data_IF_170097704124
#
_entry.id   IF_170097704124
#
_cell.length_a   1.000
_cell.length_b   1.000
_cell.length_c   1.000
_cell.angle_alpha   90.00
_cell.angle_beta   90.00
_cell.angle_gamma   90.00
#
_symmetry.space_group_name_H-M   'P 1'
#
loop_
_entity.id
_entity.type
_entity.pdbx_description
1 polymer ?
#
# COMPACT_ATOMS: atom_id res chain seq x y z
N UNK A 1 -6.55 9.84 16.78
CA UNK A 1 -7.84 9.01 16.36
C UNK A 1 -8.02 7.34 16.40
N UNK A 2 -8.91 7.29 16.71
CA UNK A 2 -8.54 5.72 17.12
C UNK A 2 -8.91 4.85 15.74
N UNK A 3 -7.91 3.80 16.30
CA UNK A 3 -7.24 3.00 15.24
C UNK A 3 -8.65 2.43 14.57
N UNK A 4 -9.01 1.82 12.91
CA UNK A 4 -10.52 1.55 12.54
C UNK A 4 -10.44 0.02 13.27
N UNK A 5 -11.72 -0.30 13.22
CA UNK A 5 -12.12 -1.69 14.29
C UNK A 5 -11.69 -2.72 13.23
N UNK A 6 -10.75 -3.89 13.62
CA UNK A 6 -10.19 -4.73 12.86
C UNK A 6 -10.99 -5.85 12.29
N UNK A 7 -11.14 -6.37 11.66
CA UNK A 7 -11.82 -7.20 10.66
C UNK A 7 -12.24 -8.51 11.30
N UNK A 8 -12.83 -9.19 11.39
CA UNK A 8 -12.84 -11.04 12.46
C UNK A 8 -12.50 -11.27 11.00
N UNK A 9 -10.99 -11.79 11.19
CA UNK A 9 -10.46 -12.46 10.09
C UNK A 9 -10.99 -14.08 10.14
N UNK A 10 -11.79 -14.50 10.89
CA UNK A 10 -12.24 -15.82 11.13
C UNK A 10 -12.89 -16.24 10.17
N UNK A 11 -14.02 -14.67 9.56
CA UNK A 11 -15.17 -15.06 8.66
C UNK A 11 -14.98 -14.50 7.33
N UNK A 12 -13.81 -13.98 7.23
CA UNK A 12 -13.19 -13.93 5.98
C UNK A 12 -12.13 -15.16 4.81
N UNK A 13 -12.29 -15.27 3.45
CA UNK A 13 -11.47 -16.03 3.01
C UNK A 13 -9.97 -15.79 3.38
N UNK A 14 -8.93 -16.89 3.72
CA UNK A 14 -7.86 -16.62 3.65
C UNK A 14 -6.91 -16.28 2.58
N UNK A 15 -6.45 -15.55 2.19
CA UNK A 15 -5.66 -15.49 1.03
C UNK A 15 -4.30 -16.55 0.70
N UNK A 16 -4.44 -17.29 -0.75
CA UNK A 16 -3.19 -18.63 -0.25
C UNK A 16 -1.99 -18.30 -1.63
N UNK A 17 -0.62 -18.21 -1.32
CA UNK A 17 0.02 -17.53 -1.56
C UNK A 17 -0.02 -18.44 -3.09
N UNK A 18 -0.09 -17.77 -3.91
CA UNK A 18 -0.07 -18.12 -5.70
C UNK A 18 1.40 -18.08 -6.27
N UNK A 19 2.26 -17.85 -5.73
CA UNK A 19 3.88 -17.30 -6.56
C UNK A 19 3.67 -16.52 -7.68
N UNK A 20 2.66 -16.10 -7.72
CA UNK A 20 2.16 -14.72 -8.97
C UNK A 20 3.69 -13.44 -8.74
N UNK A 21 4.24 -13.61 -7.81
CA UNK A 21 5.13 -12.38 -7.81
C UNK A 21 6.86 -13.12 -7.42
N UNK A 22 7.00 -14.58 -7.32
CA UNK A 22 8.47 -15.01 -8.01
C UNK A 22 9.17 -14.59 -8.39
N UNK A 23 9.12 -14.18 -9.30
CA UNK A 23 9.89 -13.91 -10.55
C UNK A 23 10.54 -12.13 -10.40
N UNK A 24 9.82 -11.72 -9.00
CA UNK A 24 10.62 -9.98 -8.60
C UNK A 24 12.23 -10.54 -7.79
N UNK A 25 12.22 -11.88 -7.21
CA UNK A 25 13.56 -11.60 -6.83
C UNK A 25 14.97 -11.76 -7.72
N UNK A 26 15.45 -10.96 -7.16
CA UNK A 26 16.67 -10.17 -8.26
C UNK A 26 16.54 -9.66 -9.65
N UNK A 27 15.22 -9.29 -9.43
CA UNK A 27 14.78 -7.87 -10.18
C UNK A 27 15.28 -6.99 -10.30
N UNK A 28 15.96 -5.92 -10.94
CA UNK A 28 15.95 -4.48 -10.72
C UNK A 28 15.24 -3.50 -10.16
N UNK A 29 15.00 -2.94 -9.21
CA UNK A 29 14.12 -1.58 -9.62
C UNK A 29 14.05 -0.98 -10.65
N UNK A 30 12.96 -0.58 -11.58
CA UNK A 30 12.84 0.28 -12.09
C UNK A 30 13.34 1.68 -12.11
N UNK A 31 13.82 2.37 -13.08
CA UNK A 31 13.87 3.82 -13.20
C UNK A 31 12.65 4.54 -13.40
N UNK A 32 11.84 4.55 -12.34
CA UNK A 32 10.79 5.37 -12.48
C UNK A 32 10.60 6.71 -11.48
N UNK A 33 9.92 7.64 -11.77
CA UNK A 33 9.20 8.44 -10.54
C UNK A 33 8.00 8.12 -10.88
N UNK A 34 7.33 8.15 -8.84
CA UNK A 34 5.57 8.37 -9.18
C UNK A 34 5.39 9.25 -8.02
N UNK A 35 4.58 9.74 -7.75
CA UNK A 35 4.03 10.59 -7.09
C UNK A 35 3.58 9.71 -5.83
N UNK A 36 4.13 10.67 -4.24
CA UNK A 36 4.30 10.09 -3.09
C UNK A 36 3.60 11.14 -2.18
N UNK A 37 2.73 10.62 -1.50
CA UNK A 37 2.13 11.58 -0.33
C UNK A 37 2.13 11.53 0.86
N UNK A 38 2.52 12.65 1.53
CA UNK A 38 2.87 12.27 2.90
C UNK A 38 2.56 13.53 3.94
N UNK A 39 2.31 12.74 5.22
CA UNK A 39 1.78 13.91 6.20
C UNK A 39 3.08 15.23 6.40
N UNK A 40 2.38 16.18 6.29
CA UNK A 40 3.02 17.77 5.94
C UNK A 40 3.34 18.32 5.40
N UNK A 41 3.53 17.76 3.99
CA UNK A 41 3.52 18.61 2.72
C UNK A 41 2.31 19.00 2.01
N UNK A 42 1.98 20.79 1.72
CA UNK A 42 1.09 20.94 1.00
C UNK A 42 1.01 20.50 -0.51
N UNK A 43 2.71 19.86 -0.91
CA UNK A 43 2.34 19.39 -2.36
C UNK A 43 3.20 17.87 -1.86
N UNK A 44 2.79 17.77 -3.55
CA UNK A 44 3.20 16.02 -3.32
C UNK A 44 4.78 15.97 -4.11
N UNK A 45 5.20 14.89 -3.67
CA UNK A 45 6.54 14.27 -4.18
C UNK A 45 6.42 13.39 -4.97
N UNK A 46 7.79 13.72 -5.76
CA UNK A 46 8.30 12.52 -6.95
C UNK A 46 9.39 11.71 -6.15
N UNK A 47 9.19 10.91 -5.89
CA UNK A 47 10.54 9.40 -5.88
C UNK A 47 10.39 8.36 -7.18
N UNK A 48 11.83 8.28 -6.80
CA UNK A 48 12.72 7.55 -7.94
C UNK A 48 13.27 5.71 -6.56
N UNK A 49 12.49 4.87 -6.84
CA UNK A 49 12.75 3.62 -6.15
C UNK A 49 13.88 3.21 -6.10
N UNK A 50 14.43 3.29 -7.35
CA UNK A 50 15.86 2.62 -8.16
C UNK A 50 16.91 3.88 -7.60
N UNK A 51 16.90 4.88 -7.48
CA UNK A 51 18.03 5.69 -6.53
C UNK A 51 18.24 5.40 -4.99
N UNK A 52 16.47 5.21 -4.31
CA UNK A 52 17.09 5.49 -3.16
C UNK A 52 17.98 4.12 -2.31
N UNK A 53 18.46 4.51 -1.40
CA UNK A 53 19.78 3.66 -0.74
C UNK A 53 19.14 3.20 0.57
N UNK A 54 19.97 1.86 0.63
CA UNK A 54 19.49 1.11 2.09
C UNK A 54 18.35 0.05 1.65
N UNK A 55 17.65 -0.46 2.80
CA UNK A 55 16.65 -1.27 2.72
C UNK A 55 15.47 -0.30 2.77
N UNK A 56 14.87 -0.66 1.54
CA UNK A 56 13.28 -0.42 1.41
C UNK A 56 12.21 -1.22 1.74
N UNK A 57 11.15 -1.43 2.51
CA UNK A 57 10.06 -1.74 2.21
C UNK A 57 8.94 -1.39 1.25
N UNK A 58 8.04 -2.10 0.36
CA UNK A 58 6.72 -1.56 -0.15
C UNK A 58 5.93 -2.17 0.04
N UNK A 59 4.99 -2.07 0.87
CA UNK A 59 3.17 -3.14 0.64
C UNK A 59 2.72 -2.42 -0.09
N UNK A 60 2.08 -3.79 -1.14
CA UNK A 60 0.87 -2.72 -2.26
C UNK A 60 -0.15 -3.04 -1.59
N UNK A 61 -0.92 -2.83 -2.19
CA UNK A 61 -2.75 -2.93 -1.60
C UNK A 61 -3.38 -2.32 -3.00
N UNK A 62 -4.84 -2.98 -2.96
CA UNK A 62 -5.94 -2.58 -4.49
C UNK A 62 -6.03 -1.19 -3.98
N UNK A 63 -7.09 -1.24 -2.64
CA UNK A 63 -7.80 -0.20 -2.13
C UNK A 63 -7.92 0.01 -0.28
N UNK A 64 -8.08 1.18 -0.44
CA UNK A 64 -8.67 1.14 1.13
C UNK A 64 -10.00 1.43 1.44
N UNK A 65 -10.20 1.46 2.79
CA UNK A 65 -11.95 1.46 3.08
C UNK A 65 -11.86 3.50 3.03
N UNK A 66 -12.82 3.79 2.81
CA UNK A 66 -13.05 5.24 3.55
C UNK A 66 -13.70 4.98 4.72
N UNK A 67 -14.23 6.39 5.62
CA UNK A 67 -14.78 5.96 6.60
C UNK A 67 -16.45 6.47 6.42
N UNK A 68 -16.95 5.52 7.05
CA UNK A 68 -18.39 5.58 7.02
C UNK A 68 -19.10 5.06 5.20
N UNK A 69 -18.38 4.16 4.80
CA UNK A 69 -18.71 3.64 3.53
C UNK A 69 -18.34 2.38 3.62
N UNK A 70 -19.67 1.62 3.68
CA UNK A 70 -19.41 0.14 3.39
C UNK A 70 -18.80 -0.54 2.01
N UNK A 71 -17.82 -1.06 2.09
CA UNK A 71 -17.25 -1.60 0.85
C UNK A 71 -18.29 -2.68 0.31
N UNK A 72 -18.90 -2.96 -0.95
CA UNK A 72 -19.96 -3.95 -1.15
C UNK A 72 -19.88 -5.30 -0.99
N UNK A 73 -20.95 -6.05 -0.65
CA UNK A 73 -20.55 -7.29 0.00
C UNK A 73 -19.83 -8.65 -0.59
N UNK A 74 -19.58 -7.93 -1.95
CA UNK A 74 -18.98 -8.99 -2.59
C UNK A 74 -17.25 -9.20 -2.46
N UNK A 75 -16.70 -7.92 -2.27
CA UNK A 75 -15.77 -7.13 -1.44
C UNK A 75 -15.25 -8.21 -0.59
N UNK A 76 -16.38 -8.67 0.54
CA UNK A 76 -15.83 -9.42 1.67
C UNK A 76 -15.43 -11.15 0.56
N UNK A 77 -15.97 -11.74 -0.39
CA UNK A 77 -15.51 -12.90 -1.32
C UNK A 77 -14.18 -13.09 -1.82
N UNK A 78 -13.68 -11.65 -1.90
CA UNK A 78 -12.34 -11.71 -2.14
C UNK A 78 -11.18 -11.78 -1.00
N UNK A 79 -10.55 -13.02 -1.04
CA UNK A 79 -9.34 -13.31 0.06
C UNK A 79 -8.24 -11.99 -0.22
N UNK A 80 -8.59 -11.68 1.29
CA UNK A 80 -7.83 -11.01 2.13
C UNK A 80 -7.87 -9.11 1.48
N UNK A 81 -9.05 -9.00 0.58
CA UNK A 81 -8.89 -7.68 0.34
C UNK A 81 -9.53 -6.32 1.17
N UNK A 82 -10.04 -7.01 3.10
CA UNK A 82 -10.48 -6.23 3.97
C UNK A 82 -9.12 -6.47 4.81
N UNK A 83 -8.07 -6.53 3.89
CA UNK A 83 -6.39 -6.30 4.49
C UNK A 83 -6.15 -4.84 4.77
N UNK A 84 -6.31 -3.94 3.68
CA UNK A 84 -5.46 -2.93 3.17
C UNK A 84 -5.26 -1.79 4.18
N UNK A 85 -6.35 -1.25 4.60
CA UNK A 85 -6.56 -0.48 5.99
C UNK A 85 -5.55 -1.18 7.30
N UNK A 86 -5.97 -2.62 7.77
CA UNK A 86 -5.34 -3.38 8.87
C UNK A 86 -3.96 -2.98 8.29
N UNK A 87 -3.76 -3.33 7.05
CA UNK A 87 -2.04 -3.22 6.99
C UNK A 87 -1.23 -2.09 7.12
N UNK A 88 -2.05 -1.10 6.27
CA UNK A 88 -1.53 0.56 6.87
C UNK A 88 -1.28 0.87 8.17
N UNK A 89 -2.15 0.19 8.93
CA UNK A 89 -1.89 0.32 10.60
C UNK A 89 -1.01 -0.04 11.09
N UNK A 90 -0.73 -1.58 10.60
CA UNK A 90 0.44 -2.42 11.16
C UNK A 90 1.38 -1.98 11.04
N UNK A 91 1.92 -1.70 9.16
CA UNK A 91 2.96 -0.75 9.22
C UNK A 91 3.21 0.72 10.22
N UNK A 92 2.00 1.35 10.54
CA UNK A 92 2.22 2.50 11.10
C UNK A 92 2.79 2.09 12.75
N UNK A 93 1.83 0.68 13.33
CA UNK A 93 2.32 0.69 14.83
C UNK A 93 3.45 -0.38 14.90
N UNK A 94 4.39 -0.72 13.60
CA UNK A 94 5.27 -1.59 13.68
C UNK A 94 6.46 -0.47 13.31
N UNK A 95 6.45 0.96 12.93
CA UNK A 95 7.81 1.81 12.15
C UNK A 95 8.76 2.03 12.83
N UNK A 96 8.99 2.29 14.22
CA UNK A 96 9.66 2.16 14.69
C UNK A 96 10.93 0.69 14.64
N UNK A 97 10.23 -0.34 14.68
CA UNK A 97 10.61 -1.69 14.71
C UNK A 97 11.18 -1.92 13.58
N UNK A 98 10.71 -1.57 12.66
CA UNK A 98 11.50 -1.38 11.18
C UNK A 98 12.60 -0.59 11.15
N UNK A 99 12.56 0.71 11.82
CA UNK A 99 13.70 1.12 11.39
C UNK A 99 14.69 0.52 12.14
N UNK A 100 14.23 0.31 13.27
CA UNK A 100 15.50 0.07 14.31
C UNK A 100 16.56 -1.92 13.77
N UNK A 101 15.40 -2.24 13.16
CA UNK A 101 15.74 -3.39 12.05
C UNK A 101 16.81 -2.98 10.91
N UNK A 102 17.12 -1.69 10.63
CA UNK A 102 17.62 -1.25 9.56
C UNK A 102 17.01 -0.44 8.16
N UNK A 103 15.62 -0.30 8.41
CA UNK A 103 14.36 -0.12 7.30
C UNK A 103 15.00 1.03 7.27
N UNK A 104 15.13 1.31 5.83
CA UNK A 104 15.13 2.82 5.71
C UNK A 104 14.22 3.90 5.12
N UNK A 105 13.10 2.98 4.51
CA UNK A 105 12.50 3.67 3.81
C UNK A 105 10.78 2.57 3.66
N UNK A 106 10.08 3.19 3.85
CA UNK A 106 8.91 2.81 3.88
C UNK A 106 7.63 3.03 3.42
N UNK A 107 7.06 2.67 2.07
CA UNK A 107 6.41 3.11 1.49
C UNK A 107 4.74 1.99 1.30
N UNK A 108 3.44 2.74 1.86
CA UNK A 108 2.33 2.06 0.73
C UNK A 108 2.22 2.05 -0.70
N UNK A 109 2.12 1.46 -1.15
CA UNK A 109 1.42 1.55 -2.59
C UNK A 109 0.82 0.82 -3.40
N UNK A 110 -0.22 2.14 -3.84
CA UNK A 110 -1.91 1.66 -4.32
C UNK A 110 -1.52 2.07 -6.09
N UNK A 111 -2.99 1.90 -6.64
CA UNK A 111 -3.31 2.78 -7.99
C UNK A 111 -3.89 3.65 -7.52
N UNK A 112 -4.63 4.21 -6.31
CA UNK A 112 -5.75 4.92 -5.80
C UNK A 112 -4.65 6.43 -6.17
N UNK A 113 -5.65 7.63 -6.49
CA UNK A 113 -4.62 8.97 -7.01
C UNK A 113 -4.36 9.56 -5.74
N UNK A 114 -3.60 10.75 -5.63
CA UNK A 114 -2.76 11.50 -4.60
C UNK A 114 -3.52 12.02 -3.72
N UNK A 115 -5.13 12.44 -4.43
CA UNK A 115 -6.42 13.08 -3.50
C UNK A 115 -6.50 11.84 -2.27
N UNK A 116 -6.93 10.59 -3.00
CA UNK A 116 -7.16 9.63 -2.46
C UNK A 116 -6.36 9.07 -0.96
N UNK A 117 -4.74 9.33 -1.68
CA UNK A 117 -4.02 8.91 -0.60
C UNK A 117 -3.68 9.72 0.28
N UNK A 118 -3.90 11.27 0.49
CA UNK A 118 -3.82 12.03 1.09
C UNK A 118 -4.99 12.15 2.16
N UNK A 119 -6.07 11.71 1.98
CA UNK A 119 -7.60 11.79 3.16
C UNK A 119 -6.65 10.22 3.84
N UNK A 120 -6.24 9.20 3.04
CA UNK A 120 -5.65 7.76 4.24
C UNK A 120 -4.33 8.47 5.04
N UNK A 121 -3.38 9.21 4.67
CA UNK A 121 -2.48 9.32 5.29
C UNK A 121 -3.05 10.25 6.26
N UNK A 122 -3.44 11.48 5.92
CA UNK A 122 -4.24 12.26 7.11
C UNK A 122 -5.17 11.50 8.25
N UNK A 123 -6.04 10.38 7.65
CA UNK A 123 -7.04 10.13 9.12
C UNK A 123 -6.45 9.07 9.38
N UNK A 124 -5.32 8.22 8.81
CA UNK A 124 -4.64 7.26 10.11
C UNK A 124 -3.44 7.63 10.49
N UNK A 125 -3.01 9.42 10.23
CA UNK A 125 -1.67 9.92 10.56
C UNK A 125 -0.39 9.21 10.18
N UNK A 126 -0.15 8.40 9.16
CA UNK A 126 0.63 7.43 8.69
C UNK A 126 2.00 8.20 8.49
N UNK A 127 2.97 7.55 9.15
CA UNK A 127 4.47 8.32 9.43
C UNK A 127 5.40 8.03 8.08
N UNK A 128 4.75 7.17 6.99
CA UNK A 128 5.05 7.36 6.08
C UNK A 128 4.50 7.61 4.19
N UNK A 129 4.86 7.94 3.66
CA UNK A 129 4.36 8.18 2.23
C UNK A 129 3.87 6.37 1.91
N UNK A 130 2.58 7.63 0.87
CA UNK A 130 1.85 6.09 0.25
C UNK A 130 2.13 6.69 -1.49
N UNK A 131 2.72 5.69 -2.50
CA UNK A 131 2.89 5.97 -3.52
C UNK A 131 1.76 5.77 -4.42
N UNK A 132 1.48 6.47 -5.45
CA UNK A 132 0.80 6.71 -6.32
C UNK A 132 1.01 5.90 -7.29
N UNK A 133 0.54 4.66 -7.94
CA UNK A 133 1.15 4.73 -8.91
C UNK A 133 -0.76 4.22 -10.20
N UNK A 134 -1.07 5.18 -9.79
CA UNK A 134 -2.34 5.14 -11.01
C UNK A 134 -2.36 5.24 -12.33
N UNK A 135 -1.41 5.15 -12.55
CA UNK A 135 -1.02 4.79 -14.84
C UNK A 135 -0.34 3.35 -14.65
N UNK A 136 -0.67 2.86 -13.62
CA UNK A 136 -0.17 0.93 -13.80
C UNK A 136 1.16 1.65 -14.07
N UNK A 137 2.37 2.37 -14.10
CA UNK A 137 3.64 2.45 -14.48
C UNK A 137 4.48 1.32 -13.78
N UNK A 138 4.44 1.23 -12.20
CA UNK A 138 5.68 0.56 -12.07
C UNK A 138 5.18 -1.01 -11.89
N UNK A 139 3.76 -1.18 -11.64
CA UNK A 139 2.98 -2.54 -11.94
C UNK A 139 3.26 -2.81 -13.41
N UNK A 140 3.06 -2.31 -13.88
CA UNK A 140 4.04 -2.79 -16.03
C UNK A 140 5.37 -3.06 -15.55
N UNK A 141 6.10 -2.49 -15.06
CA UNK A 141 6.97 -2.60 -15.06
C UNK A 141 8.13 -3.61 -14.58
N UNK A 142 7.28 -4.07 -13.25
CA UNK A 142 7.50 -4.95 -12.39
C UNK A 142 6.58 -6.40 -12.57
N UNK A 143 5.84 -6.32 -14.00
CA UNK A 143 4.44 -7.51 -13.78
C UNK A 143 3.82 -7.82 -12.24
N UNK A 144 3.74 -6.86 -11.58
CA UNK A 144 2.92 -7.08 -10.63
C UNK A 144 1.42 -7.89 -10.55
N UNK A 145 0.99 -9.06 -10.25
CA UNK A 145 -0.20 -9.45 -10.21
C UNK A 145 -1.35 -8.45 -10.21
N UNK A 146 -2.38 -8.29 -10.89
CA UNK A 146 -3.60 -7.38 -10.46
C UNK A 146 -5.20 -8.76 -11.14
N UNK A 147 -5.88 -7.59 -10.09
CA UNK A 147 -7.80 -8.44 -10.40
C UNK A 147 -8.49 -6.68 -10.62
N UNK A 148 -9.55 -7.55 -11.45
CA UNK A 148 -10.33 -6.26 -11.97
C UNK A 148 -11.95 -6.86 -10.99
N UNK A 149 -12.44 -5.52 -10.37
CA UNK A 149 -13.32 -5.47 -9.48
C UNK A 149 -14.38 -4.06 -9.98
N UNK A 150 -15.32 -4.80 -10.27
CA UNK A 150 -16.32 -3.63 -10.77
C UNK A 150 -16.16 -2.65 -12.13
N UNK A 151 -14.99 -2.77 -12.91
CA UNK A 151 -14.48 -2.07 -13.87
C UNK A 151 -13.66 -1.22 -13.45
#
# INVERSE_FOLDING_TARGET
MATPPTPDWSTLPKPTDDGGVTHLEGMQMPCLCLTAVEMSNDKDLQINLSSLRGVTVIFAFPRTGKPNVEPPPEWNEIPGARGCTPQNCSYKNLYEDFRKAGVRHIFGLSTQDPSYQRELVDRLSLPFPQLCDNNKQLIKALTLPTFEFEG
#
